data_IF_936220851584
#
_entry.id   IF_936220851584
#
_cell.length_a   1.000
_cell.length_b   1.000
_cell.length_c   1.000
_cell.angle_alpha   90.00
_cell.angle_beta   90.00
_cell.angle_gamma   90.00
#
_symmetry.space_group_name_H-M   'P 1'
#
loop_
_entity.id
_entity.type
_entity.pdbx_description
1 polymer ?
#
# COMPACT_ATOMS: atom_id res chain seq x y z
N UNK A 1 0.62 -30.23 -51.88
CA UNK A 1 -0.12 -28.71 -51.11
C UNK A 1 -0.40 -29.27 -49.90
N UNK A 2 0.58 -29.47 -48.85
CA UNK A 2 0.25 -29.84 -47.46
C UNK A 2 0.83 -29.77 -46.04
N UNK A 3 1.08 -28.55 -46.33
CA UNK A 3 2.23 -27.78 -45.33
C UNK A 3 1.36 -26.34 -44.27
N UNK A 4 0.10 -26.37 -44.95
CA UNK A 4 -0.88 -24.69 -44.20
C UNK A 4 -1.60 -24.97 -43.06
N UNK A 5 -1.91 -26.04 -42.19
CA UNK A 5 -2.85 -26.15 -41.15
C UNK A 5 -2.24 -26.21 -40.11
N UNK A 6 -1.18 -27.11 -39.60
CA UNK A 6 -0.73 -27.46 -38.72
C UNK A 6 0.30 -25.95 -37.97
N UNK A 7 0.79 -24.89 -39.15
CA UNK A 7 1.99 -23.85 -38.55
C UNK A 7 0.79 -23.13 -38.29
N UNK A 8 -0.06 -22.41 -38.65
CA UNK A 8 -0.72 -21.61 -38.36
C UNK A 8 -1.79 -21.76 -36.94
N UNK A 9 -2.23 -22.98 -37.05
CA UNK A 9 -2.40 -23.31 -35.20
C UNK A 9 -1.94 -23.10 -33.88
N UNK A 10 -0.21 -23.75 -34.35
CA UNK A 10 0.84 -23.48 -33.45
C UNK A 10 1.26 -21.85 -33.27
N UNK A 11 1.17 -21.21 -34.66
CA UNK A 11 1.44 -19.37 -34.50
C UNK A 11 0.43 -19.09 -33.62
N UNK A 12 -1.02 -18.81 -33.17
CA UNK A 12 -2.02 -18.75 -32.63
C UNK A 12 -1.69 -18.98 -31.23
N UNK A 13 -1.26 -20.36 -31.12
CA UNK A 13 -1.38 -20.56 -29.78
C UNK A 13 0.20 -19.43 -28.51
N UNK A 14 1.25 -19.58 -29.73
CA UNK A 14 2.32 -18.89 -28.82
C UNK A 14 1.94 -17.37 -29.05
N UNK A 15 1.34 -16.71 -30.03
CA UNK A 15 0.93 -15.20 -30.21
C UNK A 15 0.07 -15.17 -29.04
N UNK A 16 -1.01 -15.99 -28.11
CA UNK A 16 -1.64 -15.41 -26.76
C UNK A 16 -0.86 -15.96 -25.42
N UNK A 17 -0.21 -16.66 -25.93
CA UNK A 17 0.96 -17.06 -24.71
C UNK A 17 1.79 -15.48 -24.61
N UNK A 18 2.20 -14.85 -25.82
CA UNK A 18 3.49 -13.69 -25.71
C UNK A 18 2.35 -12.66 -25.06
N UNK A 19 0.93 -12.54 -25.99
CA UNK A 19 0.39 -11.59 -25.63
C UNK A 19 -0.47 -11.25 -24.17
N UNK A 20 -0.47 -12.13 -23.19
CA UNK A 20 -0.52 -12.60 -21.91
C UNK A 20 0.09 -11.74 -20.75
N UNK A 21 1.91 -12.26 -21.31
CA UNK A 21 3.19 -11.92 -20.56
C UNK A 21 3.29 -10.40 -20.71
N UNK A 22 2.93 -9.32 -22.00
CA UNK A 22 3.42 -8.24 -22.06
C UNK A 22 2.17 -7.46 -21.60
N UNK A 23 0.82 -7.52 -20.98
CA UNK A 23 -0.01 -6.99 -19.94
C UNK A 23 0.50 -7.08 -19.10
N UNK A 24 1.31 -7.97 -18.35
CA UNK A 24 1.38 -7.84 -16.89
C UNK A 24 2.42 -6.73 -16.32
N UNK A 25 2.95 -6.33 -17.08
CA UNK A 25 4.19 -5.14 -16.43
C UNK A 25 3.30 -3.67 -16.56
N UNK A 26 2.20 -3.46 -16.68
CA UNK A 26 1.41 -2.25 -16.15
C UNK A 26 0.53 -2.18 -15.19
N UNK A 27 1.33 -2.61 -13.76
CA UNK A 27 1.28 -2.04 -12.39
C UNK A 27 2.20 -0.94 -11.61
N UNK A 28 1.79 0.06 -11.79
CA UNK A 28 2.78 1.17 -10.75
C UNK A 28 2.75 0.37 -9.58
N UNK A 29 4.14 -0.16 -9.26
CA UNK A 29 4.42 -0.07 -7.88
C UNK A 29 5.07 1.08 -6.85
N UNK A 30 3.97 1.10 -5.24
CA UNK A 30 4.80 1.63 -4.61
C UNK A 30 5.74 1.89 -4.31
N UNK A 31 6.54 2.86 -4.39
CA UNK A 31 7.59 3.05 -3.80
C UNK A 31 7.93 3.23 -2.15
N UNK A 32 9.26 2.34 -1.64
CA UNK A 32 8.92 1.87 -0.36
C UNK A 32 10.01 2.59 0.11
N UNK A 33 10.27 3.66 1.07
CA UNK A 33 11.73 3.77 1.76
C UNK A 33 12.26 2.25 2.59
N UNK A 34 13.66 3.05 2.05
CA UNK A 34 14.33 1.83 2.20
C UNK A 34 14.67 1.30 4.37
N UNK A 35 14.76 2.63 4.74
CA UNK A 35 14.92 2.51 6.30
C UNK A 35 13.49 2.54 7.13
N UNK A 36 12.63 2.93 6.88
CA UNK A 36 11.09 2.53 7.58
C UNK A 36 10.43 1.51 6.81
N UNK A 37 10.36 1.13 5.64
CA UNK A 37 9.44 0.44 5.02
C UNK A 37 8.23 0.48 4.79
N UNK A 38 7.97 2.47 4.65
CA UNK A 38 6.60 2.77 4.76
C UNK A 38 6.56 3.13 2.97
N UNK A 39 5.61 3.35 2.69
CA UNK A 39 4.85 4.16 1.05
C UNK A 39 5.36 5.40 0.89
N UNK A 40 6.32 5.82 0.07
CA UNK A 40 6.94 6.55 -0.20
C UNK A 40 6.02 7.64 -0.82
N UNK A 41 4.56 8.41 -0.09
CA UNK A 41 3.42 9.18 -0.96
C UNK A 41 3.50 10.15 -0.01
N UNK A 42 2.68 11.34 -0.90
CA UNK A 42 2.12 12.52 0.29
C UNK A 42 1.90 11.69 2.19
N UNK A 43 2.18 12.81 2.91
CA UNK A 43 1.94 12.40 4.40
C UNK A 43 3.39 11.57 4.92
N UNK A 44 3.93 10.93 3.41
CA UNK A 44 4.88 9.78 4.58
C UNK A 44 5.65 10.33 5.48
N UNK A 45 5.91 11.81 4.93
CA UNK A 45 7.25 12.27 5.93
C UNK A 45 7.02 12.88 7.25
N UNK A 46 5.68 12.81 7.31
CA UNK A 46 5.05 13.30 8.45
C UNK A 46 4.63 12.34 9.50
N UNK A 47 4.06 11.43 8.74
CA UNK A 47 3.87 9.97 9.39
C UNK A 47 5.29 9.16 9.40
N UNK A 48 5.99 9.03 9.20
CA UNK A 48 7.58 8.97 9.42
C UNK A 48 8.41 9.34 10.67
N UNK A 49 7.94 10.59 11.06
CA UNK A 49 8.40 11.59 11.97
C UNK A 49 7.17 11.43 12.91
N UNK A 50 5.99 11.26 13.12
CA UNK A 50 4.68 11.08 14.39
C UNK A 50 4.77 9.04 14.66
N UNK A 51 5.10 8.90 13.74
CA UNK A 51 4.92 7.43 14.21
C UNK A 51 6.17 6.34 14.16
N UNK A 52 7.26 6.93 14.52
CA UNK A 52 8.62 5.99 14.96
C UNK A 52 9.61 6.87 15.69
N UNK A 53 8.50 7.43 16.98
CA UNK A 53 9.05 7.89 17.72
C UNK A 53 9.79 7.19 18.77
N UNK A 54 8.38 6.79 19.10
CA UNK A 54 8.61 5.62 20.38
C UNK A 54 8.35 4.38 20.06
N UNK A 55 8.27 3.53 18.98
CA UNK A 55 8.20 2.42 18.42
C UNK A 55 8.93 2.22 16.72
N UNK A 56 8.97 1.06 16.14
CA UNK A 56 9.37 0.68 15.05
C UNK A 56 7.95 0.84 13.95
N UNK A 57 8.51 1.39 12.96
CA UNK A 57 7.13 1.63 11.48
C UNK A 57 6.96 0.44 11.37
N UNK A 58 7.14 -0.94 11.80
CA UNK A 58 6.76 -2.07 11.54
C UNK A 58 4.98 -2.54 11.96
N UNK A 59 5.24 -1.92 13.26
CA UNK A 59 3.59 -1.80 14.19
C UNK A 59 3.23 -1.25 12.85
N UNK A 60 3.18 -0.40 12.69
CA UNK A 60 1.95 0.25 11.32
C UNK A 60 1.79 -0.49 10.11
N UNK A 61 2.83 -0.55 9.68
CA UNK A 61 2.94 -1.74 8.55
C UNK A 61 1.89 -3.16 8.57
N UNK A 62 2.08 -3.57 9.71
CA UNK A 62 1.77 -4.51 9.77
C UNK A 62 0.08 -4.72 10.56
N UNK A 63 -0.41 -3.70 10.92
CA UNK A 63 -1.41 -2.99 10.86
C UNK A 63 -2.87 -2.33 10.12
N UNK A 64 -3.83 -2.71 9.91
CA UNK A 64 -5.00 -2.43 9.32
C UNK A 64 -5.82 -1.48 9.93
N UNK A 65 -6.11 -0.60 8.98
CA UNK A 65 -7.47 -0.02 10.17
C UNK A 65 -8.78 1.10 8.69
N UNK A 66 -9.59 1.42 9.05
CA UNK A 66 -10.20 2.60 8.86
C UNK A 66 -9.83 3.79 8.74
N UNK A 67 -10.20 4.51 8.60
CA UNK A 67 -9.88 6.46 8.96
C UNK A 67 -10.31 6.05 10.71
N UNK A 68 -11.27 5.67 10.79
CA UNK A 68 -11.89 6.18 12.23
C UNK A 68 -10.86 5.13 13.05
N UNK A 69 -10.80 3.73 12.76
CA UNK A 69 -10.36 2.98 13.38
C UNK A 69 -8.33 3.63 13.55
N UNK A 70 -8.04 4.08 12.53
CA UNK A 70 -6.82 5.27 12.92
C UNK A 70 -7.04 6.32 13.47
N UNK A 71 -7.72 7.07 13.67
CA UNK A 71 -8.19 8.09 14.62
C UNK A 71 -8.23 7.41 16.26
N UNK A 72 -9.29 6.59 16.22
CA UNK A 72 -9.01 5.61 17.73
C UNK A 72 -7.44 5.50 18.41
N UNK A 73 -6.74 4.92 17.16
CA UNK A 73 -5.34 4.58 17.84
C UNK A 73 -4.37 5.89 17.82
N UNK A 74 -5.14 6.93 17.18
CA UNK A 74 -4.11 8.06 17.90
C UNK A 74 -4.50 8.31 18.85
N UNK A 75 -6.21 8.54 19.19
CA UNK A 75 -6.40 8.95 20.43
C UNK A 75 -6.04 8.06 21.96
N UNK A 76 -5.80 6.69 21.60
CA UNK A 76 -5.06 5.87 22.67
C UNK A 76 -3.78 6.59 23.07
N UNK A 77 -3.22 5.96 21.71
CA UNK A 77 -1.64 6.71 22.10
C UNK A 77 -1.16 7.82 22.62
N UNK A 78 -2.35 8.75 22.32
CA UNK A 78 -2.48 10.27 23.38
C UNK A 78 -2.88 10.17 24.60
N UNK A 79 -3.77 9.30 24.82
CA UNK A 79 -4.60 9.17 26.47
C UNK A 79 -3.37 8.26 27.96
N UNK A 80 -3.11 7.12 26.93
CA UNK A 80 -2.01 5.91 27.56
C UNK A 80 -0.56 6.34 27.08
N UNK A 81 -0.53 6.28 26.38
CA UNK A 81 1.11 6.04 25.58
C UNK A 81 1.97 7.81 25.38
N UNK A 82 1.30 8.33 25.80
CA UNK A 82 2.29 9.77 26.00
C UNK A 82 2.37 10.65 24.83
N UNK A 83 1.41 10.39 23.64
CA UNK A 83 1.55 11.37 22.04
C UNK A 83 1.11 12.57 22.55
N UNK A 84 2.16 13.63 22.28
CA UNK A 84 1.73 15.03 22.87
C UNK A 84 0.32 15.40 21.20
N UNK A 85 -0.44 15.93 21.43
CA UNK A 85 -1.52 16.57 20.65
C UNK A 85 -0.82 17.28 19.24
N UNK A 86 -1.62 16.52 18.08
CA UNK A 86 -1.04 16.79 17.16
C UNK A 86 -2.22 18.42 16.87
N UNK A 87 -1.47 18.85 15.80
CA UNK A 87 -2.72 20.41 15.00
C UNK A 87 -3.10 19.37 13.84
N UNK A 88 -4.43 20.21 13.67
CA UNK A 88 -5.61 19.28 13.13
C UNK A 88 -5.56 19.27 12.12
N UNK A 89 -4.73 20.00 11.01
CA UNK A 89 -4.38 19.77 9.52
C UNK A 89 -3.16 18.74 9.85
N UNK A 90 -2.71 18.72 10.64
CA UNK A 90 -1.13 17.74 10.59
C UNK A 90 -1.81 16.06 10.99
N UNK A 91 -2.85 16.07 11.67
CA UNK A 91 -3.75 14.94 12.12
C UNK A 91 -4.31 14.50 10.87
N UNK A 92 -5.10 15.58 10.22
CA UNK A 92 -5.82 15.04 9.26
C UNK A 92 -4.51 14.59 7.93
N UNK A 93 -3.82 14.75 7.57
CA UNK A 93 -2.31 14.40 6.96
C UNK A 93 -2.20 13.14 7.51
N UNK A 94 -2.04 12.86 8.27
CA UNK A 94 -1.36 11.26 8.93
C UNK A 94 -2.60 10.27 8.82
N UNK A 95 -3.88 10.56 8.70
CA UNK A 95 -4.94 10.34 8.70
C UNK A 95 -5.21 10.18 7.33
N UNK A 96 -4.93 10.86 6.50
CA UNK A 96 -5.41 10.68 4.79
C UNK A 96 -4.68 10.10 4.60
N UNK A 97 -2.85 9.79 4.94
CA UNK A 97 -2.18 8.75 4.34
C UNK A 97 -2.35 6.72 4.80
N UNK A 98 -2.42 7.46 6.32
CA UNK A 98 -2.59 5.76 6.83
C UNK A 98 -4.04 5.57 6.14
N UNK A 99 -4.89 6.18 6.25
CA UNK A 99 -6.29 5.23 5.78
C UNK A 99 -6.47 4.82 3.96
N UNK A 100 -5.29 5.30 3.40
CA UNK A 100 -5.18 5.50 1.85
C UNK A 100 -3.97 4.13 1.93
N UNK A 101 -2.94 4.27 2.30
CA UNK A 101 -1.91 3.36 2.78
C UNK A 101 -1.90 1.73 3.43
N UNK A 102 -2.43 2.27 4.77
CA UNK A 102 -2.40 0.83 5.63
C UNK A 102 -3.91 1.01 5.96
N UNK A 103 -5.12 1.01 5.35
CA UNK A 103 -6.51 0.88 5.29
C UNK A 103 -7.07 -0.35 5.03
N UNK A 104 -7.95 -1.04 5.91
CA UNK A 104 -8.50 -1.94 5.20
C UNK A 104 -8.50 -2.32 3.59
N UNK A 105 -8.27 -3.69 2.95
CA UNK A 105 -8.65 -3.86 1.70
C UNK A 105 -10.16 -5.03 1.99
N UNK A 106 -10.59 -4.95 0.40
CA UNK A 106 -11.50 -5.46 0.15
C UNK A 106 -11.55 -6.78 0.76
N UNK A 107 -10.38 -7.49 0.22
CA UNK A 107 -9.99 -8.66 0.32
C UNK A 107 -9.95 -9.18 2.08
N UNK A 108 -9.68 -8.31 3.08
CA UNK A 108 -9.62 -8.38 4.30
C UNK A 108 -11.09 -9.22 5.13
N UNK A 109 -11.97 -9.18 4.26
CA UNK A 109 -13.48 -10.00 4.79
C UNK A 109 -13.81 -10.40 4.52
N UNK A 110 -12.99 -11.40 3.56
CA UNK A 110 -13.28 -12.91 3.24
C UNK A 110 -12.62 -14.45 4.18
#
# INVERSE_FOLDING_TARGET
MRYSIKYVCTQFSVFVFTLCVFISSLTAQDKIDEETGFIIAKGFKIVNMACTLCHSSQIVIQSRSDREGWLETIRRMQAEEGMVNLDPEIEKEILDYLSTYYGWRSDDFE
#
